data_IF_942503496738
#
_entry.id   IF_942503496738
#
_cell.length_a   1.000
_cell.length_b   1.000
_cell.length_c   1.000
_cell.angle_alpha   90.00
_cell.angle_beta   90.00
_cell.angle_gamma   90.00
#
_symmetry.space_group_name_H-M   'P 1'
#
loop_
_entity.id
_entity.type
_entity.pdbx_description
1 polymer ?
#
# COMPACT_ATOMS: atom_id res chain seq x y z
N UNK A 1 -8.24 -11.20 -5.41
CA UNK A 1 -8.44 -11.91 -4.41
C UNK A 1 -9.78 -12.70 -4.84
N UNK A 2 -9.24 -14.37 -4.96
CA UNK A 2 -10.04 -15.23 -5.48
C UNK A 2 -10.66 -16.15 -4.60
N UNK A 3 -11.84 -16.58 -3.97
CA UNK A 3 -12.34 -17.09 -3.15
C UNK A 3 -13.03 -18.25 -3.70
N UNK A 4 -12.63 -19.59 -3.54
CA UNK A 4 -13.26 -20.86 -3.90
C UNK A 4 -14.29 -21.01 -2.98
N UNK A 5 -15.62 -21.81 -3.02
CA UNK A 5 -16.67 -22.23 -2.14
C UNK A 5 -16.77 -23.96 -2.58
N UNK A 6 -16.83 -24.33 -1.79
CA UNK A 6 -16.57 -26.08 -2.17
C UNK A 6 -18.38 -26.40 -2.01
N UNK A 7 -18.62 -26.61 -3.12
CA UNK A 7 -19.93 -27.01 -3.95
C UNK A 7 -20.86 -27.86 -2.91
N UNK A 8 -19.98 -29.16 -2.20
CA UNK A 8 -20.44 -30.05 -0.94
C UNK A 8 -20.52 -29.30 0.68
N UNK A 9 -20.30 -27.49 0.81
CA UNK A 9 -20.17 -27.07 1.84
C UNK A 9 -21.64 -26.98 2.62
N UNK A 10 -21.76 -27.84 3.74
CA UNK A 10 -22.88 -27.69 4.64
C UNK A 10 -23.32 -25.99 5.22
N UNK A 11 -24.56 -25.80 5.61
CA UNK A 11 -24.83 -24.64 6.14
C UNK A 11 -23.88 -24.08 7.28
N UNK A 12 -23.42 -25.34 8.02
CA UNK A 12 -22.83 -24.99 9.14
C UNK A 12 -21.04 -23.81 8.69
N UNK A 13 -20.53 -24.95 8.04
CA UNK A 13 -19.38 -24.50 6.98
C UNK A 13 -19.49 -23.60 5.78
N UNK A 14 -20.65 -23.03 5.29
CA UNK A 14 -20.82 -21.96 4.91
C UNK A 14 -21.53 -20.91 5.89
N UNK A 15 -22.30 -20.67 6.83
CA UNK A 15 -21.78 -20.12 7.59
C UNK A 15 -20.80 -19.24 8.17
N UNK A 16 -19.72 -20.34 8.81
CA UNK A 16 -18.17 -20.47 9.33
C UNK A 16 -17.66 -19.58 8.04
N UNK A 17 -17.52 -19.94 6.83
CA UNK A 17 -17.01 -18.99 5.54
C UNK A 17 -17.33 -17.71 5.67
N UNK A 18 -18.71 -17.37 5.59
CA UNK A 18 -19.79 -15.73 5.66
C UNK A 18 -18.63 -15.42 7.12
N UNK A 19 -18.87 -16.17 8.15
CA UNK A 19 -18.71 -15.42 9.16
C UNK A 19 -16.92 -14.69 8.90
N UNK A 20 -15.89 -15.53 8.58
CA UNK A 20 -14.53 -14.90 8.63
C UNK A 20 -14.77 -13.87 8.00
N UNK A 21 -15.62 -14.06 6.35
CA UNK A 21 -15.04 -12.69 5.51
C UNK A 21 -15.70 -11.84 5.34
N UNK A 22 -16.77 -11.75 6.52
CA UNK A 22 -17.94 -10.62 7.38
C UNK A 22 -16.62 -10.35 8.63
N UNK A 23 -15.87 -10.90 9.47
CA UNK A 23 -14.55 -10.21 10.32
C UNK A 23 -13.70 -9.39 9.38
N UNK A 24 -12.99 -10.15 8.15
CA UNK A 24 -11.99 -9.43 7.53
C UNK A 24 -12.59 -8.24 6.79
N UNK A 25 -13.20 -7.84 6.64
CA UNK A 25 -14.19 -6.76 5.84
C UNK A 25 -14.07 -5.89 6.70
N UNK A 26 -14.89 -6.07 7.56
CA UNK A 26 -14.98 -5.38 9.10
C UNK A 26 -13.69 -4.68 9.80
N UNK A 27 -12.34 -5.58 10.11
CA UNK A 27 -11.09 -5.26 10.04
C UNK A 27 -10.46 -4.56 9.15
N UNK A 28 -10.40 -4.89 7.82
CA UNK A 28 -9.95 -3.75 6.76
C UNK A 28 -10.79 -2.11 6.95
N UNK A 29 -11.82 -2.51 6.94
CA UNK A 29 -13.05 -0.59 7.41
C UNK A 29 -12.45 -0.05 8.87
N UNK A 30 -12.52 -0.57 9.65
CA UNK A 30 -11.90 -0.18 11.03
C UNK A 30 -10.25 0.10 10.45
N UNK A 31 -9.35 -0.64 9.61
CA UNK A 31 -8.01 -0.43 9.36
C UNK A 31 -8.20 0.78 8.79
N UNK A 32 -8.78 1.08 7.79
CA UNK A 32 -9.09 2.15 7.04
C UNK A 32 -9.49 3.28 7.31
N UNK A 33 -9.93 3.27 8.45
CA UNK A 33 -10.67 4.35 9.21
C UNK A 33 -9.57 4.83 9.95
N UNK A 34 -9.27 4.10 10.69
CA UNK A 34 -8.05 4.82 11.53
C UNK A 34 -6.66 5.08 10.80
N UNK A 35 -6.56 4.46 9.55
CA UNK A 35 -5.34 5.44 8.88
C UNK A 35 -5.74 6.53 8.08
N UNK A 36 -7.11 6.65 8.06
CA UNK A 36 -7.90 8.24 6.99
C UNK A 36 -7.91 9.55 8.10
N UNK A 37 -7.23 8.93 9.45
CA UNK A 37 -7.72 10.43 10.66
C UNK A 37 -6.21 10.05 11.33
N UNK A 38 -4.99 9.49 10.22
CA UNK A 38 -3.50 9.83 10.25
C UNK A 38 -3.33 10.76 9.15
N UNK A 39 -2.26 11.74 9.37
CA UNK A 39 -2.19 12.58 8.38
C UNK A 39 -0.98 11.73 7.92
N UNK A 40 -0.76 11.37 6.65
CA UNK A 40 0.23 10.45 5.96
C UNK A 40 1.54 11.31 6.45
N UNK A 41 2.27 10.22 7.22
CA UNK A 41 4.02 10.57 7.38
C UNK A 41 4.76 11.09 6.39
N UNK A 42 5.96 11.51 6.09
CA UNK A 42 6.94 11.02 5.07
C UNK A 42 7.95 10.00 5.14
N UNK A 43 7.31 9.48 6.73
CA UNK A 43 8.07 7.71 6.14
C UNK A 43 7.05 6.61 6.04
N UNK A 44 5.39 6.70 5.72
CA UNK A 44 4.45 6.23 5.02
C UNK A 44 4.74 6.70 3.29
N UNK A 45 4.74 7.84 3.62
CA UNK A 45 5.11 8.30 1.41
C UNK A 45 6.10 7.65 1.24
N UNK A 46 7.51 7.49 1.89
CA UNK A 46 8.36 7.20 1.31
C UNK A 46 8.74 5.76 0.71
N UNK A 47 7.83 4.95 1.77
CA UNK A 47 7.77 3.61 1.02
C UNK A 47 6.94 3.52 -0.41
N UNK A 48 5.44 4.00 -0.31
CA UNK A 48 4.96 4.05 -1.65
C UNK A 48 5.39 5.02 -3.00
N UNK A 49 6.00 5.70 -2.54
CA UNK A 49 7.25 6.04 -3.23
C UNK A 49 8.36 5.17 -4.08
N UNK A 50 8.80 4.88 -2.99
CA UNK A 50 10.41 3.53 -3.38
C UNK A 50 9.87 2.54 -4.37
N UNK A 51 8.00 2.09 -4.12
CA UNK A 51 7.68 0.72 -4.64
C UNK A 51 7.39 1.45 -6.21
N UNK A 52 6.86 2.92 -6.29
CA UNK A 52 6.40 3.37 -8.00
C UNK A 52 7.62 4.01 -7.99
N UNK A 53 9.07 3.85 -7.50
CA UNK A 53 9.81 4.10 -8.73
C UNK A 53 11.00 2.41 -8.82
N UNK A 54 10.67 1.64 -8.21
CA UNK A 54 10.82 0.29 -8.13
C UNK A 54 10.11 -0.05 -9.48
N UNK A 55 8.63 -0.03 -9.86
CA UNK A 55 8.17 -0.31 -10.77
C UNK A 55 8.00 0.16 -12.16
N UNK A 56 9.25 1.43 -12.27
CA UNK A 56 9.24 2.26 -13.73
C UNK A 56 10.71 1.86 -13.88
N UNK A 57 11.45 0.44 -13.40
CA UNK A 57 12.74 -0.01 -13.64
C UNK A 57 13.62 0.88 -13.99
N UNK A 58 13.91 2.25 -13.27
CA UNK A 58 15.08 3.28 -13.24
C UNK A 58 15.93 2.93 -11.99
N UNK A 59 17.57 3.23 -12.95
CA UNK A 59 18.35 2.77 -12.03
C UNK A 59 18.94 3.39 -10.75
N UNK A 60 18.08 4.32 -10.97
CA UNK A 60 18.50 5.73 -9.52
C UNK A 60 17.58 4.49 -7.86
N UNK A 61 16.73 3.98 -8.07
CA UNK A 61 15.95 3.57 -6.81
C UNK A 61 16.98 3.10 -5.56
N UNK A 62 18.40 2.48 -6.22
CA UNK A 62 19.22 2.31 -5.50
C UNK A 62 20.36 3.48 -4.92
N UNK A 63 20.13 4.10 -6.04
CA UNK A 63 21.20 5.71 -5.10
C UNK A 63 20.15 7.00 -4.46
N UNK A 64 19.06 6.39 -4.26
CA UNK A 64 17.88 7.22 -3.59
C UNK A 64 18.37 7.28 -1.90
N UNK A 65 19.26 6.77 -1.40
CA UNK A 65 20.15 6.68 0.02
C UNK A 65 19.43 8.14 0.26
N UNK A 66 18.49 8.44 0.66
CA UNK A 66 18.21 9.25 1.81
C UNK A 66 19.40 10.64 2.18
N UNK A 67 19.50 11.40 1.42
CA UNK A 67 19.54 12.84 1.66
C UNK A 67 18.39 13.47 2.18
N UNK A 68 18.47 14.24 3.75
CA UNK A 68 17.62 14.66 4.81
C UNK A 68 17.50 16.06 4.05
N UNK A 69 16.34 16.51 3.28
CA UNK A 69 15.84 17.40 2.70
C UNK A 69 15.22 17.52 1.25
N UNK A 70 15.19 16.10 0.89
CA UNK A 70 14.34 15.86 -0.70
C UNK A 70 13.25 16.88 -0.42
N UNK A 71 12.62 17.35 -1.56
CA UNK A 71 11.39 18.00 -1.33
C UNK A 71 10.26 17.10 -2.14
N UNK A 72 9.14 16.80 -0.74
CA UNK A 72 7.95 15.97 -1.41
C UNK A 72 7.36 15.66 -2.89
N UNK A 73 7.38 16.96 -3.45
CA UNK A 73 7.14 16.95 -4.91
C UNK A 73 7.54 15.69 -5.84
N UNK A 74 6.99 15.17 -6.70
CA UNK A 74 7.33 15.00 -7.56
C UNK A 74 7.79 15.33 -8.90
N UNK A 75 7.26 16.46 -8.86
CA UNK A 75 7.34 17.32 -10.29
C UNK A 75 8.65 18.25 -10.50
N UNK A 76 9.12 18.49 -8.86
CA UNK A 76 10.14 19.39 -8.57
C UNK A 76 11.64 18.34 -8.46
N UNK A 77 10.96 17.01 -7.93
CA UNK A 77 12.35 15.92 -8.14
C UNK A 77 12.93 15.91 -9.48
N UNK A 78 12.31 16.47 -10.16
CA UNK A 78 12.17 15.10 -11.70
C UNK A 78 12.97 16.61 -12.36
N UNK A 79 12.76 17.87 -12.06
CA UNK A 79 13.55 18.79 -13.04
C UNK A 79 15.25 19.28 -12.30
N UNK A 80 15.94 18.40 -11.66
CA UNK A 80 16.79 18.51 -11.02
C UNK A 80 17.95 17.19 -11.62
N UNK A 81 17.39 16.67 -13.17
CA UNK A 81 18.09 15.38 -13.05
C UNK A 81 19.45 16.30 -14.11
N UNK A 82 19.30 17.46 -14.21
CA UNK A 82 20.10 17.41 -14.93
C UNK A 82 21.76 18.20 -14.11
N UNK A 83 21.27 17.72 -12.97
CA UNK A 83 22.93 18.10 -12.12
C UNK A 83 23.58 17.17 -11.51
N UNK A 84 23.05 15.71 -12.09
CA UNK A 84 23.67 14.58 -11.61
C UNK A 84 24.68 13.63 -12.43
#
# INVERSE_FOLDING_TARGET
>A
MQLHIPEDASDEEAAAIAAAIGAHLRDRAAAAAAAADSEPTWDDKRWAFAGRIEGLGTRGARDFRLREGTPTDPWTASGRRDRF
#
